data_IF_557924023437
#
_entry.id   IF_557924023437
#
_cell.length_a   1.000
_cell.length_b   1.000
_cell.length_c   1.000
_cell.angle_alpha   90.00
_cell.angle_beta   90.00
_cell.angle_gamma   90.00
#
_symmetry.space_group_name_H-M   'P 1'
#
loop_
_entity.id
_entity.type
_entity.pdbx_description
1 polymer ?
#
# COMPACT_ATOMS: atom_id res chain seq x y z
N UNK A 1 11.65 5.90 -62.95
CA UNK A 1 11.41 6.37 -61.46
C UNK A 1 13.18 6.19 -60.36
N UNK A 2 13.80 6.23 -59.97
CA UNK A 2 14.55 5.39 -58.88
C UNK A 2 13.76 4.93 -57.70
N UNK A 3 14.42 3.48 -57.51
CA UNK A 3 13.76 2.80 -56.21
C UNK A 3 13.76 4.07 -54.71
N UNK A 4 12.72 3.46 -53.89
CA UNK A 4 12.27 3.90 -53.16
C UNK A 4 13.47 4.32 -51.70
N UNK A 5 13.80 4.59 -50.87
CA UNK A 5 14.92 4.59 -49.80
C UNK A 5 13.96 3.85 -48.97
N UNK A 6 14.82 3.14 -48.22
CA UNK A 6 14.13 2.44 -47.40
C UNK A 6 13.73 3.45 -45.73
N UNK A 7 12.99 3.34 -44.57
CA UNK A 7 12.86 4.10 -43.77
C UNK A 7 14.20 3.96 -42.42
N UNK A 8 14.83 5.04 -41.75
CA UNK A 8 15.57 4.92 -41.02
C UNK A 8 15.10 4.22 -39.84
N UNK A 9 15.98 3.42 -38.97
CA UNK A 9 16.56 2.12 -37.95
C UNK A 9 16.06 2.66 -36.82
N UNK A 10 14.89 2.36 -36.19
CA UNK A 10 14.64 3.23 -35.04
C UNK A 10 15.67 3.53 -33.76
N UNK A 11 15.78 4.68 -33.86
CA UNK A 11 16.92 5.38 -32.92
C UNK A 11 16.79 4.71 -31.15
N UNK A 12 17.94 4.62 -30.81
CA UNK A 12 17.24 4.32 -29.29
C UNK A 12 17.22 5.78 -28.59
N UNK A 13 16.10 5.56 -27.79
CA UNK A 13 15.57 6.37 -27.24
C UNK A 13 16.80 7.13 -25.48
N UNK A 14 17.28 8.13 -25.65
CA UNK A 14 17.91 8.30 -25.10
C UNK A 14 17.24 8.19 -23.51
N UNK A 15 18.82 6.86 -22.78
CA UNK A 15 18.94 6.75 -21.52
C UNK A 15 18.74 8.24 -20.56
N UNK A 16 17.76 8.69 -20.43
CA UNK A 16 17.42 9.76 -19.38
C UNK A 16 17.04 9.07 -17.73
N UNK A 17 18.20 8.77 -17.28
CA UNK A 17 18.00 8.51 -15.81
C UNK A 17 18.35 10.32 -15.21
N UNK A 18 17.08 10.43 -14.53
CA UNK A 18 17.22 11.88 -13.42
C UNK A 18 18.38 11.52 -13.17
N UNK A 19 19.43 11.87 -12.92
CA UNK A 19 20.18 12.63 -11.76
C UNK A 19 20.90 11.44 -10.96
N UNK A 20 22.18 10.67 -11.30
CA UNK A 20 23.22 10.12 -10.07
C UNK A 20 23.94 11.29 -9.34
N UNK A 21 22.97 12.66 -8.39
CA UNK A 21 23.89 13.54 -7.83
C UNK A 21 23.08 13.56 -6.44
N UNK A 22 21.95 12.32 -6.06
CA UNK A 22 21.64 12.81 -4.46
C UNK A 22 22.12 11.38 -4.06
N UNK A 23 22.98 10.95 -4.36
CA UNK A 23 23.50 9.52 -3.55
C UNK A 23 24.25 10.20 -2.78
N UNK A 24 23.93 10.49 -1.54
CA UNK A 24 25.19 11.22 -0.24
C UNK A 24 25.60 9.34 -0.27
N UNK A 25 27.14 9.48 -0.24
CA UNK A 25 27.05 8.13 -0.18
C UNK A 25 27.70 8.36 1.61
N UNK A 26 26.90 7.70 2.97
CA UNK A 26 27.43 7.59 3.44
C UNK A 26 28.84 6.92 3.94
N UNK A 27 29.77 7.84 3.58
CA UNK A 27 30.88 7.47 3.97
C UNK A 27 31.08 6.67 5.06
N UNK A 28 31.54 5.32 5.29
CA UNK A 28 32.00 4.46 6.36
C UNK A 28 33.38 5.25 7.12
N UNK A 29 32.70 6.12 7.72
CA UNK A 29 33.98 6.83 8.55
C UNK A 29 33.84 5.85 9.13
N UNK A 30 35.15 5.42 9.78
CA UNK A 30 36.08 4.21 10.44
C UNK A 30 35.29 4.40 11.99
N UNK A 31 34.31 3.78 12.17
CA UNK A 31 34.06 3.47 13.92
C UNK A 31 35.12 4.01 14.83
N UNK A 32 35.22 5.46 15.04
CA UNK A 32 36.09 5.82 16.28
C UNK A 32 35.32 5.69 17.71
N UNK A 33 35.64 4.48 18.67
CA UNK A 33 34.71 3.59 19.86
C UNK A 33 33.32 3.25 19.33
N UNK A 34 33.44 2.30 19.95
CA UNK A 34 32.26 1.21 19.57
C UNK A 34 31.22 1.58 21.51
N UNK A 35 30.37 2.91 21.00
CA UNK A 35 29.76 2.94 22.35
C UNK A 35 28.79 1.72 22.51
N UNK A 36 28.94 1.41 23.77
CA UNK A 36 27.70 0.10 24.44
C UNK A 36 26.68 1.20 25.50
N UNK A 37 25.43 0.46 25.46
CA UNK A 37 24.62 0.87 26.42
C UNK A 37 23.51 -0.53 27.34
N UNK A 38 23.93 -0.11 28.65
CA UNK A 38 22.59 -0.63 29.68
C UNK A 38 21.30 -0.16 29.18
N UNK A 39 20.10 -1.14 29.89
CA UNK A 39 19.26 -0.52 30.02
C UNK A 39 19.20 0.83 31.01
N UNK A 40 20.35 0.68 32.17
CA UNK A 40 20.40 1.68 33.18
C UNK A 40 20.74 2.76 32.67
N UNK A 41 22.09 2.83 31.60
CA UNK A 41 22.89 3.58 31.12
C UNK A 41 22.49 4.26 29.68
N UNK A 42 21.74 3.77 28.96
CA UNK A 42 21.44 4.08 27.96
C UNK A 42 21.02 5.57 27.30
N UNK A 43 20.36 6.29 28.66
CA UNK A 43 20.11 7.61 28.04
C UNK A 43 21.32 8.38 28.36
N UNK A 44 21.97 8.12 29.46
CA UNK A 44 23.82 9.08 29.58
C UNK A 44 24.28 8.42 28.28
N UNK A 45 24.52 7.64 27.94
CA UNK A 45 25.47 7.25 26.69
C UNK A 45 24.66 7.95 25.45
N UNK A 46 23.62 8.11 24.70
CA UNK A 46 23.06 8.76 24.32
C UNK A 46 23.12 10.29 24.16
N UNK A 47 23.56 10.69 25.61
CA UNK A 47 23.63 11.93 25.61
C UNK A 47 25.08 12.32 25.25
N UNK A 48 26.04 11.58 25.82
CA UNK A 48 27.28 11.83 25.37
C UNK A 48 28.35 11.10 24.50
N UNK A 49 27.35 10.39 23.42
CA UNK A 49 28.19 9.88 22.43
C UNK A 49 28.23 10.98 21.10
N UNK A 50 29.04 11.02 20.20
CA UNK A 50 29.25 11.97 19.17
C UNK A 50 28.43 12.11 18.19
N UNK A 51 27.89 12.62 16.73
CA UNK A 51 27.32 12.32 16.45
C UNK A 51 27.61 12.03 15.28
N UNK A 52 26.64 10.78 15.15
CA UNK A 52 27.05 9.55 14.00
C UNK A 52 27.74 8.26 14.67
N UNK A 53 27.75 8.32 16.15
CA UNK A 53 28.46 7.17 16.84
C UNK A 53 27.15 5.84 16.51
N UNK A 54 28.01 4.50 16.67
CA UNK A 54 27.38 3.54 16.54
C UNK A 54 27.02 3.44 18.00
N UNK A 55 25.51 2.95 18.75
CA UNK A 55 25.79 3.09 20.24
C UNK A 55 24.92 1.20 19.94
N UNK A 56 25.62 0.17 20.71
CA UNK A 56 25.10 -1.16 20.71
C UNK A 56 24.34 -1.25 22.00
N UNK A 57 23.31 -1.50 22.15
CA UNK A 57 22.18 -2.05 23.08
C UNK A 57 22.28 -3.66 23.65
N UNK A 58 22.66 -3.40 24.42
CA UNK A 58 22.50 -4.87 25.27
C UNK A 58 21.01 -5.58 25.47
N UNK A 59 21.11 -7.07 25.70
CA UNK A 59 19.55 -7.52 25.85
C UNK A 59 19.27 -6.91 26.82
N UNK A 60 17.70 -6.53 27.28
CA UNK A 60 16.80 -5.65 28.20
C UNK A 60 15.92 -4.55 27.83
N UNK A 61 15.11 -3.95 28.92
CA UNK A 61 14.31 -3.42 28.82
C UNK A 61 14.50 -1.69 28.84
N UNK A 62 14.53 -0.74 28.23
CA UNK A 62 15.02 0.02 28.29
C UNK A 62 13.84 0.89 28.44
N UNK A 63 13.64 1.66 29.75
CA UNK A 63 12.77 2.21 29.42
C UNK A 63 12.60 3.95 29.15
N UNK A 64 12.03 4.47 28.25
CA UNK A 64 12.11 6.24 27.70
C UNK A 64 11.24 6.39 28.73
N UNK A 65 11.05 7.39 29.48
CA UNK A 65 10.23 8.60 30.22
C UNK A 65 9.40 9.67 29.65
N UNK A 66 10.13 9.92 28.10
CA UNK A 66 9.45 11.12 27.56
C UNK A 66 10.31 11.03 26.26
N UNK A 67 9.77 11.17 25.47
CA UNK A 67 10.02 11.24 23.35
C UNK A 67 11.61 11.40 23.71
N UNK A 68 12.38 10.66 22.35
CA UNK A 68 13.88 10.71 22.19
C UNK A 68 13.40 11.78 20.85
N UNK A 69 14.28 12.77 21.16
CA UNK A 69 14.00 13.77 19.63
C UNK A 69 15.55 13.82 19.41
N UNK A 70 15.60 12.67 17.96
CA UNK A 70 16.99 12.48 17.22
C UNK A 70 17.09 14.57 16.19
N UNK A 71 18.03 14.85 16.76
CA UNK A 71 18.61 16.23 16.01
C UNK A 71 20.15 16.26 15.48
N UNK A 72 21.15 14.94 15.28
CA UNK A 72 21.75 14.60 14.98
C UNK A 72 21.62 13.28 15.06
N UNK A 73 22.83 12.64 13.49
CA UNK A 73 23.01 11.45 13.27
C UNK A 73 23.18 10.06 14.48
N UNK A 74 22.78 9.06 14.83
CA UNK A 74 22.98 8.03 15.67
C UNK A 74 22.34 6.86 14.48
N UNK A 75 22.90 5.75 15.10
CA UNK A 75 23.12 4.40 14.98
C UNK A 75 22.65 3.36 16.08
N UNK A 76 21.57 2.70 16.56
CA UNK A 76 21.40 2.20 17.04
C UNK A 76 20.75 0.67 17.10
N UNK A 77 21.86 -0.42 17.71
CA UNK A 77 21.94 -1.62 17.44
C UNK A 77 21.33 -2.63 18.42
N UNK A 78 20.44 -2.80 18.38
CA UNK A 78 19.95 -3.81 19.58
C UNK A 78 20.72 -5.71 19.23
N UNK A 79 20.33 -6.33 20.15
CA UNK A 79 20.92 -7.66 20.78
C UNK A 79 20.00 -8.51 19.91
N UNK A 80 18.69 -8.27 19.42
CA UNK A 80 17.39 -8.37 18.54
C UNK A 80 16.56 -8.35 18.67
N UNK A 81 14.84 -8.08 17.89
CA UNK A 81 13.86 -7.58 18.28
C UNK A 81 13.81 -8.25 19.44
N UNK A 82 13.78 -9.52 19.83
CA UNK A 82 12.83 -10.18 21.11
C UNK A 82 13.83 -9.52 22.56
N UNK A 83 14.80 -9.56 22.08
CA UNK A 83 16.13 -9.21 23.14
C UNK A 83 16.23 -7.77 23.99
N UNK A 84 16.26 -6.90 22.64
CA UNK A 84 16.55 -5.32 23.07
C UNK A 84 15.40 -4.63 22.72
N UNK A 85 14.61 -4.26 23.90
CA UNK A 85 13.25 -3.58 23.77
C UNK A 85 12.96 -1.88 24.26
N UNK A 86 13.10 -0.99 23.63
CA UNK A 86 12.61 0.24 24.00
C UNK A 86 11.50 0.48 24.68
N UNK A 87 10.84 0.76 25.02
CA UNK A 87 9.44 1.12 25.92
C UNK A 87 9.07 2.40 26.21
N UNK A 88 8.67 3.22 25.68
CA UNK A 88 7.70 4.47 26.25
C UNK A 88 6.93 4.03 26.97
N UNK A 89 6.86 4.76 28.45
CA UNK A 89 5.62 5.00 29.26
C UNK A 89 4.75 6.72 29.57
N UNK A 90 5.87 7.19 28.66
CA UNK A 90 4.98 8.62 28.47
C UNK A 90 4.56 8.94 27.61
N UNK A 91 3.25 10.13 27.49
CA UNK A 91 2.96 10.43 26.29
C UNK A 91 3.69 10.92 25.50
N UNK A 92 2.91 10.18 23.82
CA UNK A 92 3.87 10.79 22.27
C UNK A 92 4.64 9.50 21.81
N UNK A 93 5.16 9.98 20.66
CA UNK A 93 6.23 8.77 20.37
C UNK A 93 6.94 8.48 21.18
N UNK A 94 7.92 7.22 21.12
CA UNK A 94 8.92 6.54 21.77
C UNK A 94 10.09 7.60 20.88
N UNK A 95 10.46 7.32 19.51
CA UNK A 95 11.34 8.07 19.07
C UNK A 95 10.68 8.94 17.68
N UNK A 96 11.11 10.79 18.09
CA UNK A 96 11.05 11.48 16.88
C UNK A 96 12.42 12.07 15.94
N UNK A 97 12.42 11.88 14.91
CA UNK A 97 13.36 12.35 14.09
C UNK A 97 12.91 13.30 13.37
N UNK A 98 13.38 14.59 13.50
CA UNK A 98 13.48 15.81 12.60
C UNK A 98 14.79 16.02 12.76
N UNK A 99 15.11 17.54 11.90
CA UNK A 99 16.09 18.78 11.86
C UNK A 99 17.27 17.94 11.02
N UNK A 100 16.43 17.41 9.87
CA UNK A 100 17.98 16.72 8.87
C UNK A 100 18.84 15.32 9.46
N UNK A 101 18.44 15.52 10.83
CA UNK A 101 19.26 14.20 11.14
C UNK A 101 19.14 12.65 10.22
N UNK A 102 20.40 11.69 10.99
CA UNK A 102 20.00 10.59 10.29
C UNK A 102 19.99 9.51 11.41
N UNK A 103 18.88 9.15 11.24
CA UNK A 103 18.63 7.59 12.61
C UNK A 103 18.59 5.99 11.97
N UNK A 104 19.70 5.18 12.10
CA UNK A 104 19.43 4.20 11.83
C UNK A 104 19.28 2.98 13.21
N UNK A 105 17.95 2.01 12.64
CA UNK A 105 17.27 1.12 13.86
C UNK A 105 17.83 -0.14 13.36
N UNK A 106 18.51 -0.86 13.87
CA UNK A 106 18.25 -1.96 13.79
C UNK A 106 18.61 -2.90 14.65
N UNK A 107 17.84 -4.25 14.54
CA UNK A 107 17.55 -5.65 15.38
C UNK A 107 17.22 -5.27 17.07
N UNK A 108 16.13 -4.59 17.44
CA UNK A 108 15.43 -4.14 18.59
C UNK A 108 13.74 -4.27 18.20
N UNK A 109 13.24 -4.03 19.29
CA UNK A 109 11.62 -3.56 19.37
C UNK A 109 11.69 -2.29 20.00
N UNK A 110 10.66 -1.49 19.31
CA UNK A 110 10.29 -0.43 19.74
C UNK A 110 8.49 -0.38 20.31
N UNK A 111 8.40 -0.06 21.17
CA UNK A 111 6.78 -0.33 22.03
C UNK A 111 6.71 1.14 22.73
N UNK A 112 5.02 1.26 22.54
CA UNK A 112 4.31 2.02 23.64
C UNK A 112 3.89 1.58 24.75
N UNK A 113 3.97 1.23 25.89
CA UNK A 113 3.14 0.51 26.93
C UNK A 113 2.12 1.35 27.92
N UNK A 114 1.46 2.19 27.41
CA UNK A 114 0.25 3.12 27.93
C UNK A 114 -0.89 3.20 27.09
N UNK A 115 -1.70 3.40 27.71
CA UNK A 115 -2.94 4.17 26.95
C UNK A 115 -3.46 5.68 26.00
N UNK A 116 -1.98 5.98 26.03
CA UNK A 116 -2.30 7.26 25.57
C UNK A 116 -2.37 7.82 24.06
N UNK A 117 -3.50 8.65 23.46
CA UNK A 117 -3.18 8.41 22.00
C UNK A 117 -2.14 8.78 21.34
N UNK A 118 -1.19 8.10 20.26
CA UNK A 118 0.00 8.69 19.89
C UNK A 118 0.47 7.60 18.76
N UNK A 119 1.67 8.09 18.14
CA UNK A 119 2.50 6.84 16.92
C UNK A 119 3.19 6.56 17.98
N UNK A 120 4.28 5.45 17.68
CA UNK A 120 5.35 4.77 17.92
C UNK A 120 6.43 5.30 17.83
N UNK A 121 6.83 5.70 16.80
CA UNK A 121 7.61 6.43 16.00
C UNK A 121 7.25 7.62 14.58
N UNK A 122 8.08 8.84 15.07
CA UNK A 122 7.36 9.86 14.03
C UNK A 122 8.57 10.59 12.90
N UNK A 123 8.90 10.18 12.19
CA UNK A 123 9.89 10.66 11.04
C UNK A 123 9.63 11.66 10.19
N UNK A 124 9.78 13.26 10.27
CA UNK A 124 9.41 14.65 9.36
C UNK A 124 10.23 14.88 8.85
N UNK A 125 11.28 14.88 8.95
CA UNK A 125 12.82 15.53 8.19
C UNK A 125 13.72 14.59 8.41
N UNK A 126 15.26 14.64 7.68
CA UNK A 126 16.12 13.70 7.58
C UNK A 126 16.18 12.50 7.11
N UNK A 127 17.07 11.63 7.75
CA UNK A 127 16.97 10.14 7.23
C UNK A 127 16.95 9.03 7.97
N UNK A 128 15.84 8.05 7.60
CA UNK A 128 15.55 7.27 8.73
C UNK A 128 15.78 5.71 8.20
N UNK A 129 16.90 4.47 8.42
CA UNK A 129 16.65 3.55 8.32
C UNK A 129 16.51 2.69 9.09
N UNK A 130 15.20 1.38 8.79
CA UNK A 130 14.94 0.35 9.84
C UNK A 130 15.61 -0.78 9.62
N UNK A 131 16.08 -2.14 10.07
CA UNK A 131 16.34 -3.08 9.81
C UNK A 131 15.84 -3.72 10.51
N UNK A 132 14.96 -5.17 10.80
CA UNK A 132 14.73 -6.66 11.42
C UNK A 132 13.76 -5.44 12.78
N UNK A 133 13.56 -4.47 12.40
CA UNK A 133 13.01 -3.86 13.92
C UNK A 133 11.73 -4.05 13.84
N UNK A 134 10.89 -4.02 14.92
CA UNK A 134 9.80 -4.57 15.52
C UNK A 134 8.83 -3.26 16.40
N UNK A 135 7.65 -3.16 15.45
CA UNK A 135 7.30 -1.40 16.03
C UNK A 135 5.78 -1.90 16.79
N UNK A 136 5.29 -1.26 17.86
CA UNK A 136 4.16 -1.83 18.43
C UNK A 136 3.51 -0.99 19.74
N UNK A 137 2.21 -1.24 19.58
CA UNK A 137 1.63 -0.53 21.12
C UNK A 137 1.06 1.15 20.76
N UNK A 138 0.99 1.70 19.12
CA UNK A 138 0.69 2.79 18.72
C UNK A 138 -1.39 2.91 19.12
N UNK A 139 -1.69 3.67 19.92
CA UNK A 139 -3.06 3.89 20.56
C UNK A 139 -3.48 5.10 19.72
N UNK A 140 -4.36 4.76 19.02
CA UNK A 140 -5.46 5.85 18.39
C UNK A 140 -5.87 6.59 19.52
N UNK A 141 -7.22 7.81 18.73
CA UNK A 141 -8.33 8.27 19.47
C UNK A 141 -9.07 7.19 19.91
N UNK A 142 -9.76 7.45 20.87
CA UNK A 142 -11.38 6.48 20.97
C UNK A 142 -12.26 7.52 20.39
N UNK A 143 -12.33 7.06 19.32
CA UNK A 143 -13.66 8.04 18.58
C UNK A 143 -14.60 7.20 19.08
N UNK A 144 -15.57 8.54 20.18
CA UNK A 144 -16.53 7.55 20.89
C UNK A 144 -17.97 7.67 19.46
N UNK A 145 -17.79 8.31 18.39
CA UNK A 145 -18.51 8.70 16.92
C UNK A 145 -18.65 7.32 16.21
N UNK A 146 -19.69 6.80 16.21
CA UNK A 146 -19.95 5.34 14.98
C UNK A 146 -19.34 5.83 14.35
N UNK A 147 -18.68 4.23 13.43
CA UNK A 147 -17.91 4.53 12.40
C UNK A 147 -18.71 4.18 10.74
N UNK A 148 -19.66 5.11 10.82
CA UNK A 148 -21.27 4.96 9.78
C UNK A 148 -20.74 5.82 8.64
N UNK A 149 -19.16 6.43 8.56
CA UNK A 149 -18.41 6.87 7.49
C UNK A 149 -17.48 6.46 7.06
N UNK A 150 -16.83 5.94 6.09
CA UNK A 150 -15.04 6.16 5.83
C UNK A 150 -14.47 7.33 4.94
N UNK A 151 -15.43 8.32 5.69
CA UNK A 151 -15.19 9.67 4.73
C UNK A 151 -13.82 10.11 6.10
N UNK A 152 -13.79 9.89 6.99
CA UNK A 152 -12.75 10.60 8.06
C UNK A 152 -11.24 10.06 7.44
N UNK A 153 -10.91 10.72 6.44
CA UNK A 153 -9.05 10.34 5.41
C UNK A 153 -7.92 10.70 6.62
N UNK A 154 -8.67 12.00 7.67
CA UNK A 154 -7.53 12.27 8.46
C UNK A 154 -6.81 11.43 8.81
N UNK A 155 -5.18 11.11 8.67
CA UNK A 155 -4.34 10.23 9.46
C UNK A 155 -4.32 10.16 11.33
N UNK A 156 -5.44 9.52 11.68
CA UNK A 156 -5.78 9.68 13.16
C UNK A 156 -3.94 8.88 13.76
N UNK A 157 -3.90 9.28 14.74
CA UNK A 157 -2.65 9.01 15.81
C UNK A 157 -3.13 7.74 15.89
N UNK A 158 -2.29 6.22 16.16
CA UNK A 158 -1.95 4.95 16.39
C UNK A 158 -1.13 4.35 15.52
N UNK A 159 -0.31 4.70 14.67
CA UNK A 159 0.57 3.82 13.81
C UNK A 159 1.66 3.74 14.51
N UNK A 160 2.13 2.62 13.96
CA UNK A 160 3.54 2.57 14.52
C UNK A 160 4.89 3.46 13.98
N UNK A 161 4.61 3.32 12.78
CA UNK A 161 5.41 4.01 11.79
C UNK A 161 4.05 5.66 11.53
N UNK A 162 5.27 6.98 11.37
CA UNK A 162 4.84 8.05 10.69
C UNK A 162 6.03 8.19 10.02
N UNK A 163 5.99 8.62 8.80
CA UNK A 163 7.03 9.43 7.75
C UNK A 163 6.39 10.22 7.00
N UNK A 164 6.62 11.37 6.77
CA UNK A 164 6.31 12.23 5.82
C UNK A 164 6.95 13.89 5.73
N UNK A 165 6.77 15.01 5.07
CA UNK A 165 7.84 16.16 5.17
C UNK A 165 8.65 15.63 4.31
N UNK A 166 9.90 15.80 4.52
CA UNK A 166 11.15 15.63 4.00
C UNK A 166 12.11 14.38 4.22
N UNK A 167 11.57 13.50 4.64
CA UNK A 167 12.37 12.31 4.93
C UNK A 167 12.64 11.50 3.78
N UNK A 168 13.86 11.47 4.02
CA UNK A 168 13.89 9.95 3.18
C UNK A 168 14.18 8.87 3.84
N UNK A 169 13.53 7.73 3.70
CA UNK A 169 13.29 6.78 4.45
C UNK A 169 13.50 5.01 3.46
N UNK A 170 14.00 4.38 4.27
CA UNK A 170 14.31 3.00 4.06
C UNK A 170 13.91 1.69 4.77
N UNK A 171 12.97 1.54 4.92
CA UNK A 171 12.64 0.06 6.12
C UNK A 171 12.60 -1.56 5.46
N UNK A 172 13.12 -1.70 6.00
CA UNK A 172 13.65 -3.50 5.39
C UNK A 172 13.61 -4.35 6.59
N UNK A 173 12.50 -5.69 6.37
CA UNK A 173 12.44 -6.41 6.97
C UNK A 173 11.68 -6.30 8.36
N UNK A 174 10.82 -5.56 8.94
CA UNK A 174 10.52 -5.11 9.70
C UNK A 174 9.24 -5.94 10.01
N UNK A 175 8.78 -5.41 11.54
CA UNK A 175 7.40 -5.73 11.91
C UNK A 175 6.63 -5.22 12.67
N UNK A 176 5.32 -4.61 12.58
CA UNK A 176 4.67 -3.76 12.70
C UNK A 176 3.40 -4.29 13.35
N UNK A 177 2.80 -4.59 14.33
CA UNK A 177 1.87 -5.28 15.14
C UNK A 177 1.28 -4.56 16.12
N UNK A 178 0.42 -4.65 16.91
CA UNK A 178 -0.51 -3.91 18.02
C UNK A 178 -0.62 -2.74 17.97
N UNK A 179 -0.70 -2.24 17.14
CA UNK A 179 -0.87 -1.01 16.82
C UNK A 179 -2.39 -0.10 15.83
N UNK A 180 -3.07 0.27 16.60
CA UNK A 180 -4.50 0.61 16.49
C UNK A 180 -4.80 1.08 14.89
N UNK A 181 -4.31 2.11 14.46
CA UNK A 181 -4.41 2.73 13.55
C UNK A 181 -3.94 1.67 12.41
N UNK A 182 -2.49 1.71 12.41
CA UNK A 182 -1.77 0.52 11.42
C UNK A 182 -0.58 0.50 11.17
N UNK A 183 0.23 -0.09 10.51
CA UNK A 183 1.47 -0.54 10.75
C UNK A 183 2.86 0.87 10.40
N UNK A 184 2.17 1.61 9.14
CA UNK A 184 3.19 2.58 8.88
C UNK A 184 1.84 3.95 8.10
N UNK A 185 2.33 4.85 8.24
CA UNK A 185 1.74 6.06 7.47
C UNK A 185 2.73 6.64 6.94
N UNK A 186 2.22 6.81 5.27
CA UNK A 186 3.54 7.66 4.43
C UNK A 186 2.40 8.90 4.44
N UNK A 187 2.74 10.05 4.39
CA UNK A 187 1.90 11.17 3.91
C UNK A 187 3.25 12.22 3.40
N UNK A 188 2.60 13.16 2.74
CA UNK A 188 2.85 14.63 2.12
C UNK A 188 3.64 14.32 0.89
N UNK A 189 4.86 14.32 0.77
CA UNK A 189 5.18 14.32 -0.63
C UNK A 189 6.81 13.07 -0.30
N UNK A 190 6.12 12.78 1.23
CA UNK A 190 7.53 11.40 1.21
C UNK A 190 7.10 10.47 -0.06
N UNK A 191 8.55 10.05 0.03
CA UNK A 191 8.53 8.68 -1.03
C UNK A 191 9.57 7.50 -0.60
N UNK A 192 9.28 6.94 0.39
CA UNK A 192 9.96 6.09 1.15
C UNK A 192 10.36 4.56 0.08
N UNK A 193 11.51 3.98 0.35
CA UNK A 193 11.76 2.58 -0.04
C UNK A 193 11.22 1.66 0.79
N UNK A 194 10.42 0.78 1.04
CA UNK A 194 9.58 -0.30 1.44
C UNK A 194 9.74 -1.51 1.29
N UNK A 195 10.72 -2.43 2.25
CA UNK A 195 10.54 -4.05 1.48
C UNK A 195 10.36 -4.81 2.90
N UNK A 196 9.52 -6.43 2.13
CA UNK A 196 9.69 -7.30 3.15
C UNK A 196 9.51 -7.35 4.58
N UNK A 197 8.44 -6.10 4.55
CA UNK A 197 7.26 -5.77 6.10
C UNK A 197 6.56 -6.56 6.09
N UNK A 198 6.10 -6.88 7.60
CA UNK A 198 5.09 -7.32 8.24
C UNK A 198 4.25 -6.45 9.10
N UNK A 199 2.79 -5.89 8.31
CA UNK A 199 1.82 -5.76 9.20
C UNK A 199 0.90 -6.08 9.71
N UNK A 200 0.38 -6.47 10.79
CA UNK A 200 -1.01 -7.08 11.39
C UNK A 200 -1.70 -6.35 12.33
N UNK A 201 -2.96 -6.20 11.74
CA UNK A 201 -3.76 -5.45 12.76
C UNK A 201 -4.29 -4.07 12.19
N UNK A 202 -5.00 -3.56 12.82
CA UNK A 202 -5.61 -1.91 12.81
C UNK A 202 -6.16 -1.50 11.54
N UNK A 203 -6.71 -0.40 11.28
CA UNK A 203 -7.68 0.16 10.32
C UNK A 203 -6.74 -0.26 9.18
N UNK A 204 -5.24 -0.20 8.95
CA UNK A 204 -4.65 0.10 7.77
C UNK A 204 -3.54 -0.56 8.03
N UNK A 205 -3.09 -1.48 7.09
CA UNK A 205 -1.54 -1.94 7.38
C UNK A 205 -0.47 -0.98 6.92
N UNK A 206 -0.65 -0.36 5.52
CA UNK A 206 0.21 0.24 5.48
C UNK A 206 -1.01 1.54 4.64
N UNK A 207 -0.56 3.07 4.89
CA UNK A 207 -1.28 3.76 4.29
C UNK A 207 -0.31 4.77 3.65
N UNK A 208 -0.61 5.50 2.21
CA UNK A 208 -0.27 6.12 1.03
C UNK A 208 -0.94 7.45 1.57
N UNK A 209 -0.81 8.61 1.54
CA UNK A 209 -1.80 9.71 1.57
C UNK A 209 -1.36 11.41 1.02
N UNK A 210 -1.93 12.29 0.81
CA UNK A 210 -1.20 13.35 0.07
C UNK A 210 -0.50 13.19 -1.01
N UNK A 211 0.42 13.49 -1.09
CA UNK A 211 1.18 13.29 -2.54
C UNK A 211 2.45 12.55 -2.44
N UNK A 212 2.06 11.50 -1.47
CA UNK A 212 3.04 10.44 -1.01
C UNK A 212 3.43 9.69 -2.56
N UNK A 213 4.61 8.79 -2.73
CA UNK A 213 5.44 8.22 -3.42
C UNK A 213 6.23 7.23 -2.53
N UNK A 214 6.66 6.19 -3.67
CA UNK A 214 7.96 5.09 -3.12
C UNK A 214 7.37 3.84 -3.38
N UNK A 215 7.91 3.44 -2.53
CA UNK A 215 7.75 1.95 -3.17
C UNK A 215 7.32 1.03 -1.72
N UNK A 216 6.55 0.02 -1.95
CA UNK A 216 6.43 -1.39 -0.72
C UNK A 216 6.33 -2.34 -1.68
N UNK A 217 7.10 -3.09 -1.88
CA UNK A 217 7.36 -4.72 -2.14
C UNK A 217 7.66 -5.76 -1.22
N UNK A 218 7.44 -6.83 -1.77
CA UNK A 218 7.45 -8.16 -1.35
C UNK A 218 6.87 -8.33 0.30
N UNK A 219 5.64 -7.45 1.12
CA UNK A 219 5.60 -7.36 1.73
C UNK A 219 4.21 -7.96 2.49
N UNK A 220 3.68 -8.17 3.74
CA UNK A 220 2.57 -8.61 4.01
C UNK A 220 1.77 -7.59 4.51
N UNK A 221 0.51 -7.54 4.34
CA UNK A 221 -0.48 -6.47 4.95
C UNK A 221 -1.47 -7.71 5.44
N UNK A 222 -1.83 -7.87 6.33
CA UNK A 222 -2.52 -9.09 6.78
C UNK A 222 -3.59 -8.69 8.16
N UNK A 223 -4.69 -9.21 8.12
CA UNK A 223 -5.55 -9.46 9.62
C UNK A 223 -6.41 -7.41 9.81
N UNK A 224 -5.82 -6.71 8.88
CA UNK A 224 -6.39 -5.42 9.14
C UNK A 224 -7.70 -5.25 8.22
N UNK A 225 -8.35 -3.97 8.70
CA UNK A 225 -9.42 -3.65 8.28
C UNK A 225 -8.93 -3.68 6.45
N UNK A 226 -8.12 -2.09 6.26
CA UNK A 226 -7.61 -2.78 5.10
C UNK A 226 -6.27 -3.06 4.96
N UNK A 227 -5.57 -3.79 3.64
CA UNK A 227 -4.19 -4.30 4.00
C UNK A 227 -3.26 -3.01 4.03
N UNK A 228 -3.51 -2.20 2.32
CA UNK A 228 -2.99 -1.09 1.97
C UNK A 228 -3.81 -0.24 1.65
N UNK A 229 -3.99 1.18 1.56
CA UNK A 229 -4.62 2.21 1.97
C UNK A 229 -3.76 3.24 1.22
N UNK A 230 -4.69 3.59 -0.35
CA UNK A 230 -3.86 4.88 -0.98
C UNK A 230 -4.79 6.17 -1.22
N UNK A 231 -4.56 6.81 -0.87
CA UNK A 231 -5.51 8.46 -0.55
C UNK A 231 -5.16 9.35 -1.26
N UNK A 232 -5.54 10.32 -1.33
CA UNK A 232 -5.20 11.45 -2.14
C UNK A 232 -5.30 11.80 -3.33
N UNK A 233 -3.35 12.13 -3.37
CA UNK A 233 -2.80 11.86 -4.63
C UNK A 233 -1.57 11.50 -4.45
N UNK A 234 -1.74 10.28 -3.76
CA UNK A 234 -0.69 9.65 -3.43
C UNK A 234 -0.60 8.68 -4.79
N UNK A 235 0.84 7.97 -5.39
CA UNK A 235 0.88 7.14 -6.46
C UNK A 235 2.10 6.02 -6.09
N UNK A 236 2.14 5.50 -4.88
CA UNK A 236 3.01 4.65 -4.69
C UNK A 236 3.44 3.71 -6.08
N UNK A 237 4.10 2.59 -6.07
CA UNK A 237 4.77 1.40 -6.67
C UNK A 237 4.24 0.29 -5.78
N UNK A 238 3.53 -0.76 -5.78
CA UNK A 238 2.98 -1.89 -4.21
C UNK A 238 3.47 -2.87 -5.69
N UNK A 239 4.30 -3.61 -5.48
CA UNK A 239 4.78 -4.79 -5.99
C UNK A 239 4.91 -6.25 -5.19
N UNK A 240 4.38 -7.01 -5.73
CA UNK A 240 4.53 -8.64 -5.17
C UNK A 240 3.81 -8.42 -3.68
N UNK A 241 3.22 -7.55 -2.80
CA UNK A 241 2.52 -7.46 -1.78
C UNK A 241 1.86 -8.77 -1.43
N UNK A 242 1.42 -9.33 -0.28
CA UNK A 242 0.48 -10.24 0.44
C UNK A 242 -0.53 -9.41 1.17
N UNK A 243 -1.52 -8.96 0.77
CA UNK A 243 -2.58 -8.62 0.88
C UNK A 243 -4.01 -9.61 1.46
N UNK A 244 -3.99 -10.53 2.66
CA UNK A 244 -4.84 -11.39 2.78
C UNK A 244 -5.76 -11.25 3.96
N UNK A 245 -6.60 -12.10 4.26
CA UNK A 245 -7.48 -12.04 5.66
C UNK A 245 -7.43 -10.58 6.01
N UNK A 246 -7.93 -9.60 5.29
CA UNK A 246 -8.24 -8.22 6.06
C UNK A 246 -10.10 -8.23 5.67
N UNK A 247 -10.25 -8.09 6.83
CA UNK A 247 -12.05 -7.82 7.00
C UNK A 247 -12.93 -7.46 6.08
N UNK A 248 -12.18 -6.23 5.04
CA UNK A 248 -12.62 -5.59 3.87
C UNK A 248 -12.02 -5.30 2.97
N UNK A 249 -10.86 -4.97 2.26
CA UNK A 249 -9.85 -5.25 1.32
C UNK A 249 -8.53 -5.21 1.47
N UNK A 250 -8.14 -5.74 0.33
CA UNK A 250 -6.87 -5.99 0.38
C UNK A 250 -5.96 -4.69 -0.12
N UNK A 251 -6.27 -4.15 -1.08
CA UNK A 251 -5.77 -3.18 -1.29
C UNK A 251 -6.63 -2.33 -1.78
N UNK A 252 -6.75 -0.63 -1.37
CA UNK A 252 -7.87 0.20 -1.54
C UNK A 252 -7.08 1.55 -2.59
N UNK A 253 -7.38 2.17 -3.49
CA UNK A 253 -7.73 3.51 -4.34
C UNK A 253 -8.58 4.05 -3.88
N UNK A 254 -8.38 5.68 -3.33
CA UNK A 254 -9.54 6.63 -2.99
C UNK A 254 -9.29 7.50 -3.68
N UNK A 255 -10.13 8.91 -3.50
CA UNK A 255 -9.52 9.89 -3.64
C UNK A 255 -9.24 9.59 -5.26
N UNK A 256 -8.30 10.94 -5.50
CA UNK A 256 -7.49 11.27 -6.62
C UNK A 256 -6.32 10.50 -7.08
N UNK A 257 -6.41 9.10 -6.27
CA UNK A 257 -5.03 8.06 -6.02
C UNK A 257 -4.72 7.56 -7.07
N UNK A 258 -3.45 7.41 -7.46
CA UNK A 258 -3.08 6.83 -8.87
C UNK A 258 -1.78 5.85 -8.44
N UNK A 259 -0.87 5.53 -9.00
CA UNK A 259 -0.02 4.37 -9.12
C UNK A 259 -0.02 2.98 -9.72
N UNK A 260 1.10 1.89 -9.45
CA UNK A 260 1.28 0.95 -10.04
C UNK A 260 0.81 -0.39 -8.76
N UNK A 261 -0.05 -0.94 -8.62
CA UNK A 261 -0.24 -2.20 -7.94
C UNK A 261 0.25 -3.38 -9.16
N UNK A 262 0.92 -4.07 -9.27
CA UNK A 262 1.64 -4.83 -9.60
C UNK A 262 2.32 -6.54 -8.89
N UNK A 263 1.66 -7.64 -9.25
CA UNK A 263 1.87 -8.71 -9.14
C UNK A 263 1.72 -9.19 -7.32
N UNK A 264 0.73 -8.13 -7.40
CA UNK A 264 -0.13 -8.57 -5.52
C UNK A 264 -0.38 -9.38 -5.08
N UNK A 265 -0.91 -10.66 -4.51
CA UNK A 265 -1.64 -11.53 -3.95
C UNK A 265 -2.72 -10.68 -2.83
N UNK A 266 -4.02 -10.32 -3.56
CA UNK A 266 -4.87 -9.92 -3.02
C UNK A 266 -6.20 -10.86 -2.83
N UNK A 267 -5.92 -11.64 -1.97
CA UNK A 267 -7.05 -12.91 -1.73
C UNK A 267 -7.27 -13.14 -0.51
N UNK A 268 -8.82 -13.93 -0.04
CA UNK A 268 -9.32 -14.08 0.93
C UNK A 268 -9.80 -12.78 2.29
N UNK A 269 -10.44 -11.65 1.42
CA UNK A 269 -10.52 -10.61 1.77
C UNK A 269 -11.88 -10.94 1.88
N UNK A 270 -12.33 -9.85 3.19
CA UNK A 270 -13.77 -9.97 3.79
C UNK A 270 -14.84 -8.62 2.44
N UNK A 271 -14.46 -8.23 1.57
CA UNK A 271 -15.16 -7.67 0.44
C UNK A 271 -14.55 -7.87 -0.37
N UNK A 272 -13.55 -6.81 -0.90
CA UNK A 272 -12.67 -7.05 -2.34
C UNK A 272 -11.12 -6.68 -2.40
N UNK A 273 -10.30 -7.67 -3.14
CA UNK A 273 -9.22 -7.82 -3.28
C UNK A 273 -8.65 -7.08 -3.46
N UNK A 274 -9.05 -5.68 -4.64
CA UNK A 274 -8.75 -4.35 -4.66
C UNK A 274 -10.30 -3.60 -5.45
N UNK A 275 -9.75 -2.39 -4.48
CA UNK A 275 -11.14 -2.01 -4.15
C UNK A 275 -10.07 0.01 -4.89
N UNK A 276 -11.07 0.56 -5.92
CA UNK A 276 -10.85 1.61 -6.66
C UNK A 276 -12.52 2.30 -6.84
N UNK A 277 -11.97 3.66 -5.99
CA UNK A 277 -13.28 4.11 -5.87
C UNK A 277 -12.98 6.19 -5.94
N UNK A 278 -13.85 7.13 -5.84
CA UNK A 278 -13.61 8.03 -5.53
C UNK A 278 -12.62 9.02 -6.64
N UNK A 279 -13.00 9.03 -8.06
CA UNK A 279 -12.20 9.41 -9.21
C UNK A 279 -10.63 8.86 -8.94
N UNK A 280 -10.40 8.02 -8.34
CA UNK A 280 -9.14 7.05 -8.76
C UNK A 280 -8.87 6.36 -9.85
N UNK A 281 -7.46 6.15 -10.30
CA UNK A 281 -7.34 6.06 -10.97
C UNK A 281 -5.37 5.46 -11.35
N UNK A 282 -5.38 4.09 -10.66
CA UNK A 282 -4.37 3.37 -10.73
C UNK A 282 -4.41 2.48 -12.18
N UNK A 283 -3.38 1.81 -11.90
CA UNK A 283 -2.97 0.70 -13.10
C UNK A 283 -2.59 -0.30 -12.18
N UNK A 284 -3.51 -1.43 -12.35
CA UNK A 284 -3.62 -2.62 -11.46
C UNK A 284 -3.08 -3.80 -12.97
N UNK A 285 -1.80 -4.40 -12.60
CA UNK A 285 -1.17 -5.11 -13.71
C UNK A 285 -1.20 -6.41 -13.02
N UNK A 286 -1.56 -7.77 -13.30
CA UNK A 286 -0.95 -9.09 -12.88
C UNK A 286 -1.00 -9.55 -11.50
N UNK A 287 -2.13 -8.79 -10.55
CA UNK A 287 -2.77 -9.18 -9.38
C UNK A 287 -3.30 -10.08 -9.26
N UNK A 288 -3.27 -10.83 -7.92
CA UNK A 288 -4.03 -12.23 -8.13
C UNK A 288 -5.25 -11.71 -6.95
N UNK A 289 -6.44 -11.92 -7.30
CA UNK A 289 -7.92 -11.66 -6.30
C UNK A 289 -8.89 -13.16 -6.41
N UNK A 290 -7.97 -13.96 -5.12
CA UNK A 290 -8.83 -14.94 -5.34
C UNK A 290 -9.83 -15.38 -4.03
N UNK A 291 -11.00 -15.62 -4.19
CA UNK A 291 -11.85 -16.02 -2.79
C UNK A 291 -12.01 -14.57 -2.23
N UNK A 292 -12.12 -13.69 -2.74
CA UNK A 292 -12.82 -12.64 -2.17
C UNK A 292 -14.47 -12.40 -2.13
N UNK A 293 -14.66 -11.97 -0.77
CA UNK A 293 -16.54 -12.11 -0.44
C UNK A 293 -17.24 -11.77 -1.57
N UNK A 294 -16.47 -10.40 -2.49
CA UNK A 294 -17.96 -9.79 -3.28
C UNK A 294 -17.49 -10.01 -4.38
N UNK A 295 -15.66 -9.11 -5.16
CA UNK A 295 -15.39 -9.40 -6.38
C UNK A 295 -13.68 -9.23 -6.32
N UNK A 296 -13.15 -10.03 -7.05
CA UNK A 296 -11.78 -9.70 -7.06
C UNK A 296 -11.37 -8.10 -7.08
N UNK A 297 -11.48 -7.38 -8.04
CA UNK A 297 -11.80 -5.69 -8.22
C UNK A 297 -12.99 -4.89 -8.50
N UNK A 298 -13.12 -4.37 -7.85
CA UNK A 298 -14.26 -3.11 -7.86
C UNK A 298 -13.81 -1.55 -8.15
N UNK A 299 -14.73 -1.34 -8.62
CA UNK A 299 -14.65 -0.01 -9.52
C UNK A 299 -15.77 0.81 -9.24
N UNK A 300 -15.36 1.86 -8.33
CA UNK A 300 -16.68 2.81 -7.81
C UNK A 300 -16.76 4.44 -7.90
N UNK A 301 -17.91 5.03 -8.00
CA UNK A 301 -17.51 5.87 -7.63
C UNK A 301 -16.75 6.75 -8.47
N UNK A 302 -17.21 7.55 -10.01
CA UNK A 302 -16.62 7.60 -10.94
C UNK A 302 -14.79 7.22 -11.10
N UNK A 303 -14.76 6.45 -10.37
CA UNK A 303 -13.26 6.17 -11.01
C UNK A 303 -12.86 5.14 -12.24
N UNK A 304 -11.31 4.98 -12.53
CA UNK A 304 -11.31 4.39 -13.64
C UNK A 304 -9.77 3.68 -13.75
N UNK A 305 -9.31 4.22 -14.85
CA UNK A 305 -7.35 3.41 -14.49
C UNK A 305 -7.53 2.53 -15.65
N UNK A 306 -6.38 1.34 -15.38
CA UNK A 306 -5.82 0.37 -16.14
C UNK A 306 -5.96 -0.44 -15.44
N UNK A 307 -6.66 -2.27 -15.73
CA UNK A 307 -7.11 -3.38 -15.34
C UNK A 307 -6.01 -4.09 -15.88
N UNK A 308 -4.82 -4.61 -16.34
CA UNK A 308 -4.36 -5.71 -17.31
C UNK A 308 -4.12 -7.36 -16.56
N UNK A 309 -4.28 -8.30 -17.30
CA UNK A 309 -3.52 -9.40 -17.25
C UNK A 309 -3.82 -9.73 -15.68
N UNK A 310 -4.59 -8.94 -14.76
CA UNK A 310 -5.41 -9.40 -13.48
C UNK A 310 -6.10 -10.90 -13.55
N UNK A 311 -5.67 -11.79 -12.30
CA UNK A 311 -6.59 -13.12 -12.20
C UNK A 311 -7.56 -12.95 -11.04
N UNK A 312 -9.28 -12.86 -11.07
CA UNK A 312 -9.93 -12.78 -9.96
C UNK A 312 -10.73 -13.77 -10.36
N UNK A 313 -10.49 -14.90 -9.33
CA UNK A 313 -11.60 -15.89 -8.77
C UNK A 313 -11.88 -16.30 -7.66
N UNK A 314 -13.61 -16.88 -7.73
CA UNK A 314 -14.00 -17.00 -5.84
C UNK A 314 -14.75 -16.04 -5.42
N UNK A 315 -15.21 -14.47 -6.59
CA UNK A 315 -15.53 -14.07 -6.03
C UNK A 315 -17.19 -14.19 -6.10
N UNK A 316 -18.19 -14.52 -5.40
CA UNK A 316 -19.08 -14.06 -4.91
C UNK A 316 -20.10 -13.55 -5.78
N UNK A 317 -20.10 -12.10 -6.33
CA UNK A 317 -20.49 -11.20 -6.87
C UNK A 317 -20.10 -11.42 -8.08
N UNK A 318 -18.87 -10.89 -8.47
CA UNK A 318 -18.12 -11.22 -9.87
C UNK A 318 -16.47 -11.30 -9.68
N UNK A 319 -15.73 -11.46 -10.73
CA UNK A 319 -14.89 -11.17 -11.01
C UNK A 319 -14.31 -9.73 -11.28
N UNK A 320 -14.41 -9.09 -11.80
CA UNK A 320 -14.91 -7.69 -12.21
C UNK A 320 -15.96 -6.98 -12.00
N UNK A 321 -16.04 -6.14 -10.67
CA UNK A 321 -17.36 -5.32 -10.68
C UNK A 321 -17.29 -3.59 -11.22
N UNK A 322 -17.94 -3.27 -11.74
CA UNK A 322 -18.27 -1.91 -12.04
C UNK A 322 -19.31 -0.82 -12.13
N UNK A 323 -19.20 0.03 -11.84
CA UNK A 323 -20.42 0.65 -10.86
C UNK A 323 -20.18 1.94 -10.49
N UNK A 324 -21.57 3.09 -10.76
CA UNK A 324 -21.32 4.40 -9.73
C UNK A 324 -20.42 5.19 -10.73
N UNK A 325 -20.58 4.95 -12.04
CA UNK A 325 -19.99 5.97 -12.55
C UNK A 325 -18.69 5.53 -13.00
N UNK A 326 -17.98 4.60 -12.77
CA UNK A 326 -16.82 3.98 -13.11
C UNK A 326 -16.58 4.04 -14.43
N UNK A 327 -15.45 4.34 -14.65
CA UNK A 327 -14.69 3.56 -16.92
C UNK A 327 -13.72 3.28 -16.65
N UNK A 328 -13.05 1.80 -16.38
CA UNK A 328 -11.80 1.45 -16.54
C UNK A 328 -11.67 0.55 -18.12
N UNK A 329 -10.24 0.67 -18.19
CA UNK A 329 -10.34 -0.23 -19.72
C UNK A 329 -9.80 -1.46 -18.45
N UNK A 330 -10.71 -2.98 -19.29
CA UNK A 330 -10.33 -3.53 -18.60
C UNK A 330 -9.69 -4.64 -19.72
N UNK A 331 -8.05 -4.92 -19.94
CA UNK A 331 -7.54 -5.71 -20.80
C UNK A 331 -7.10 -6.93 -20.25
N UNK A 332 -7.26 -7.77 -21.19
CA UNK A 332 -6.57 -9.24 -20.91
C UNK A 332 -6.89 -9.81 -19.28
N UNK A 333 -7.27 -9.54 -18.54
CA UNK A 333 -8.08 -10.11 -17.39
C UNK A 333 -8.43 -11.46 -17.21
N UNK A 334 -8.55 -12.41 -16.64
CA UNK A 334 -8.96 -13.93 -16.34
C UNK A 334 -10.16 -13.56 -15.49
N UNK A 335 -11.45 -14.04 -15.79
CA UNK A 335 -12.41 -13.72 -14.25
C UNK A 335 -13.44 -15.66 -14.40
N UNK A 336 -12.91 -15.91 -13.48
CA UNK A 336 -13.13 -17.45 -13.80
C UNK A 336 -13.91 -17.88 -12.47
N UNK A 337 -14.45 -18.71 -12.58
CA UNK A 337 -15.12 -19.28 -11.34
C UNK A 337 -15.90 -18.20 -10.36
N UNK A 338 -16.70 -17.03 -10.71
CA UNK A 338 -16.93 -16.27 -10.00
C UNK A 338 -18.26 -16.33 -10.24
N UNK A 339 -19.44 -15.25 -9.69
CA UNK A 339 -20.52 -15.05 -10.02
C UNK A 339 -21.20 -14.88 -11.40
N UNK A 340 -20.87 -13.72 -11.65
CA UNK A 340 -19.91 -13.17 -13.05
C UNK A 340 -18.77 -12.89 -13.33
N UNK A 341 -18.30 -12.87 -14.40
CA UNK A 341 -16.79 -12.52 -14.79
C UNK A 341 -16.51 -11.22 -14.68
N UNK A 342 -17.39 -10.21 -15.42
CA UNK A 342 -17.50 -9.01 -15.70
C UNK A 342 -18.82 -8.10 -15.22
N UNK A 343 -19.09 -7.55 -14.61
CA UNK A 343 -20.51 -6.88 -13.96
C UNK A 343 -20.29 -4.99 -13.94
N UNK A 344 -21.55 -4.91 -14.78
CA UNK A 344 -21.45 -3.55 -15.06
C UNK A 344 -22.65 -3.21 -14.76
N UNK A 345 -22.94 -1.68 -13.69
CA UNK A 345 -23.96 -1.76 -12.66
C UNK A 345 -24.32 0.01 -12.51
N UNK A 346 -24.90 0.60 -12.74
CA UNK A 346 -25.05 2.15 -12.10
C UNK A 346 -24.24 2.86 -12.72
N UNK A 347 -24.48 2.77 -14.53
CA UNK A 347 -24.11 3.72 -15.19
C UNK A 347 -22.53 3.78 -15.74
N UNK A 348 -21.85 2.30 -15.00
CA UNK A 348 -20.79 1.86 -15.54
C UNK A 348 -20.49 1.61 -16.61
N UNK A 349 -18.87 2.30 -16.88
CA UNK A 349 -18.11 2.19 -18.39
C UNK A 349 -17.34 1.90 -18.60
N UNK A 350 -16.72 2.36 -19.77
CA UNK A 350 -15.42 2.12 -19.69
C UNK A 350 -15.18 0.86 -20.98
N UNK A 351 -13.89 0.34 -21.23
CA UNK A 351 -13.75 -0.62 -22.31
C UNK A 351 -13.47 -2.16 -21.66
N UNK A 352 -14.08 -3.40 -22.44
CA UNK A 352 -13.32 -4.64 -21.83
C UNK A 352 -12.83 -5.29 -23.19
N UNK A 353 -11.39 -5.71 -23.14
CA UNK A 353 -10.92 -5.98 -24.05
C UNK A 353 -10.15 -7.72 -24.05
N UNK A 354 -10.57 -8.54 -24.85
CA UNK A 354 -9.90 -9.64 -24.48
C UNK A 354 -10.12 -10.58 -23.42
N UNK A 355 -10.25 -9.75 -22.69
CA UNK A 355 -10.72 -10.29 -21.31
C UNK A 355 -11.27 -11.75 -21.22
N UNK A 356 -10.74 -12.88 -20.61
CA UNK A 356 -11.35 -14.49 -19.91
C UNK A 356 -12.18 -14.19 -19.19
N UNK A 357 -13.94 -14.37 -19.25
CA UNK A 357 -14.57 -14.54 -18.67
C UNK A 357 -15.54 -15.82 -18.97
N UNK A 358 -14.76 -16.85 -17.89
CA UNK A 358 -15.36 -17.82 -18.63
C UNK A 358 -15.71 -19.02 -17.30
N UNK A 359 -16.43 -19.83 -17.25
CA UNK A 359 -16.62 -20.86 -16.06
C UNK A 359 -17.25 -20.09 -14.89
N UNK A 360 -17.49 -19.15 -14.89
CA UNK A 360 -19.06 -18.36 -13.62
C UNK A 360 -20.47 -19.22 -13.72
N UNK A 361 -20.69 -18.65 -12.60
CA UNK A 361 -21.61 -19.86 -12.35
C UNK A 361 -23.21 -19.16 -12.49
N UNK A 362 -23.26 -17.67 -13.36
CA UNK A 362 -24.11 -17.22 -14.14
C UNK A 362 -24.01 -16.85 -14.99
N UNK A 363 -22.85 -15.12 -15.00
CA UNK A 363 -22.93 -15.07 -16.78
C UNK A 363 -21.34 -14.56 -17.06
N UNK A 364 -20.74 -14.60 -18.00
CA UNK A 364 -19.58 -14.20 -18.63
C UNK A 364 -19.70 -12.31 -18.02
N UNK A 365 -20.35 -11.93 -18.69
CA UNK A 365 -20.79 -10.37 -18.61
C UNK A 365 -22.29 -10.05 -18.39
N UNK A 366 -22.29 -9.03 -17.99
CA UNK A 366 -23.63 -8.83 -16.91
C UNK A 366 -23.68 -7.43 -17.04
N UNK A 367 -24.77 -6.42 -17.79
CA UNK A 367 -24.61 -5.28 -18.22
C UNK A 367 -26.13 -5.00 -18.14
N UNK A 368 -26.25 -3.83 -16.79
CA UNK A 368 -27.10 -3.29 -16.49
C UNK A 368 -28.07 -2.08 -17.07
N UNK A 369 -29.30 -1.85 -17.03
CA UNK A 369 -30.23 -0.92 -17.65
C UNK A 369 -29.41 0.76 -18.33
N UNK A 370 -28.20 0.76 -17.13
CA UNK A 370 -27.92 2.57 -17.13
C UNK A 370 -26.26 2.28 -17.53
N UNK A 371 -25.54 0.99 -17.85
CA UNK A 371 -24.47 0.81 -17.82
C UNK A 371 -24.09 0.95 -19.47
N UNK A 372 -23.24 1.62 -19.93
CA UNK A 372 -22.24 1.64 -21.04
C UNK A 372 -20.65 1.12 -21.68
N UNK A 373 -20.74 -0.34 -21.43
CA UNK A 373 -19.66 -0.33 -21.76
C UNK A 373 -19.12 -0.72 -23.06
N UNK A 374 -17.93 -0.66 -23.49
CA UNK A 374 -17.61 -1.26 -24.90
C UNK A 374 -17.09 -2.57 -24.56
N UNK A 375 -17.72 -3.47 -25.50
CA UNK A 375 -17.06 -4.85 -25.47
C UNK A 375 -16.90 -5.73 -26.51
N UNK A 376 -14.99 -5.82 -26.65
CA UNK A 376 -14.53 -6.15 -27.91
C UNK A 376 -13.77 -7.89 -27.94
N UNK A 377 -13.71 -8.52 -27.99
CA UNK A 377 -13.08 -9.76 -28.14
C UNK A 377 -12.74 -10.81 -26.61
N UNK A 378 -13.90 -10.68 -26.09
CA UNK A 378 -13.60 -11.88 -24.87
C UNK A 378 -14.06 -12.75 -24.96
N UNK A 379 -13.63 -13.64 -24.18
CA UNK A 379 -14.09 -14.87 -24.34
C UNK A 379 -15.04 -15.41 -22.88
N UNK A 380 -16.20 -16.13 -23.56
CA UNK A 380 -16.99 -15.84 -22.53
C UNK A 380 -17.32 -17.48 -22.40
N UNK A 381 -17.11 -18.44 -22.76
CA UNK A 381 -17.17 -19.83 -22.77
C UNK A 381 -17.37 -20.41 -21.67
N UNK A 382 -18.36 -21.38 -21.27
CA UNK A 382 -18.83 -22.27 -20.33
C UNK A 382 -19.21 -21.54 -19.44
N UNK A 383 -20.14 -20.35 -19.51
CA UNK A 383 -20.78 -20.09 -18.11
C UNK A 383 -22.57 -20.64 -18.21
N UNK A 384 -22.63 -20.74 -16.66
CA UNK A 384 -23.79 -21.61 -16.18
C UNK A 384 -25.11 -21.17 -17.35
N UNK A 385 -25.05 -19.81 -17.11
CA UNK A 385 -26.84 -19.19 -17.59
C UNK A 385 -26.51 -18.42 -18.98
N UNK A 386 -25.43 -18.45 -19.62
CA UNK A 386 -24.93 -17.65 -20.80
C UNK A 386 -23.81 -16.63 -20.42
N UNK A 387 -23.57 -16.29 -21.88
CA UNK A 387 -22.54 -15.27 -22.28
C UNK A 387 -22.70 -13.91 -21.71
N UNK A 388 -23.75 -13.32 -22.22
CA UNK A 388 -23.81 -11.89 -21.36
C UNK A 388 -25.69 -11.95 -21.26
N UNK A 389 -25.38 -11.23 -20.49
CA UNK A 389 -26.84 -11.10 -20.25
C UNK A 389 -26.75 -8.96 -20.16
N UNK A 390 -27.78 -8.56 -21.56
CA UNK A 390 -27.58 -6.98 -21.41
C UNK A 390 -28.83 -6.56 -21.56
N UNK A 391 -29.02 -5.64 -20.61
CA UNK A 391 -30.47 -5.42 -20.25
C UNK A 391 -30.92 -3.52 -20.21
N UNK A 392 -30.02 -3.62 -21.40
CA UNK A 392 -29.80 -1.75 -21.58
C UNK A 392 -31.06 -2.09 -22.69
N UNK A 393 -31.51 -0.90 -22.39
CA UNK A 393 -32.99 -0.40 -23.41
C UNK A 393 -32.29 -0.19 -25.13
N UNK A 394 -33.46 -1.05 -26.28
CA UNK A 394 -32.44 -1.02 -27.65
C UNK A 394 -32.34 0.15 -28.26
N UNK A 395 -32.54 0.65 -27.83
CA UNK A 395 -32.10 2.69 -28.03
C UNK A 395 -31.17 3.49 -27.66
N UNK A 396 -30.37 2.57 -27.05
CA UNK A 396 -29.03 3.54 -26.21
C UNK A 396 -28.32 3.50 -27.23
N UNK A 397 -28.01 2.81 -28.13
CA UNK A 397 -27.09 3.40 -29.14
C UNK A 397 -25.74 2.86 -28.73
N UNK A 398 -25.75 1.87 -28.20
CA UNK A 398 -24.27 1.11 -27.74
C UNK A 398 -24.31 -0.28 -29.22
N UNK A 399 -22.61 -0.22 -29.37
CA UNK A 399 -21.91 -0.81 -30.72
C UNK A 399 -21.57 -2.10 -29.89
N UNK A 400 -22.32 -2.85 -29.94
CA UNK A 400 -22.25 -4.45 -29.27
C UNK A 400 -21.22 -4.96 -30.96
N UNK A 401 -19.64 -4.79 -30.83
CA UNK A 401 -19.12 -5.40 -32.18
C UNK A 401 -19.27 -6.73 -31.53
N UNK A 402 -19.64 -7.59 -32.74
CA UNK A 402 -19.70 -9.13 -32.82
C UNK A 402 -18.09 -9.94 -31.85
N UNK A 403 -18.41 -10.53 -31.17
CA UNK A 403 -17.13 -11.42 -30.78
C UNK A 403 -16.65 -12.40 -31.75
#
# INVERSE_FOLDING_TARGET
MPPATPPPSSGELPDTHPGDDAGGQFEEHPLTGEWSASPATFLEVLAEAPPGATIELGAGVYRIPATINFRRHAFLIGAGSTRTRLESTGPGPVLRLAESAALALRDLTIAVVNDAPGNVIEATDGALIMERVRVTGARGRRNTSTPDTPDDTSPEPGYGLVVGGAVWATITSCQFDGNEAGGICVRDACAPTIVDIQTEGGTAGVVFSGQSAGALTRSRCIGSAIGILVLDRARPVLDANTCRANTHTGIAYRLLATGLARANDCSDNGSAGIWVGDAATPTLESNQCRGNRTAGIVYRRASGGIAVGNSCTGGAIAGIWIGEGACPELESNRCEANGTGLSYTEFGAGSARGNICAANSLFGISVSVLASPVLEANDLSGNVLGTIVDNRMPDSGALIVPN
#
